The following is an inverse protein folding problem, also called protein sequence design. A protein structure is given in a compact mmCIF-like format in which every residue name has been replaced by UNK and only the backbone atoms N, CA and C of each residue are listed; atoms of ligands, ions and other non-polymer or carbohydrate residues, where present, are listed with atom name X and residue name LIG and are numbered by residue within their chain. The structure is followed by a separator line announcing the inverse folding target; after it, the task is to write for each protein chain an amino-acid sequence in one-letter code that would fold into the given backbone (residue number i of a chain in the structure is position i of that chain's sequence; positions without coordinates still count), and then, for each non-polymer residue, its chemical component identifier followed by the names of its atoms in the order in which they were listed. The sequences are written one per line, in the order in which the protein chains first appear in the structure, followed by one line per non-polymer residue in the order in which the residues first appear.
data_IF_672911896614
#
_entry.id   IF_672911896614
#
_cell.length_a   1.000
_cell.length_b   1.000
_cell.length_c   1.000
_cell.angle_alpha   90.00
_cell.angle_beta   90.00
_cell.angle_gamma   90.00
#
_symmetry.space_group_name_H-M   'P 1'
#
loop_
_entity.id
_entity.type
_entity.pdbx_description
1 polymer ?
#
# COMPACT_ATOMS: atom_id res chain seq x y z
N UNK A 1 13.70 -32.73 -9.51
CA UNK A 1 13.41 -31.56 -9.05
C UNK A 1 13.32 -30.26 -10.21
N UNK A 2 12.22 -29.68 -10.73
CA UNK A 2 12.21 -29.00 -12.21
C UNK A 2 12.73 -27.92 -11.34
N UNK A 3 13.99 -27.36 -12.13
CA UNK A 3 14.48 -26.41 -11.47
C UNK A 3 13.80 -24.72 -12.20
N UNK A 4 14.26 -23.76 -10.92
CA UNK A 4 13.82 -22.29 -11.13
C UNK A 4 14.35 -22.01 -12.71
N UNK A 5 13.41 -21.32 -13.22
CA UNK A 5 13.50 -20.83 -14.69
C UNK A 5 13.53 -19.22 -14.52
N UNK A 6 14.39 -18.89 -13.64
CA UNK A 6 14.92 -17.82 -13.67
C UNK A 6 16.29 -17.28 -13.99
N UNK A 7 16.51 -18.50 -15.67
CA UNK A 7 17.58 -18.36 -16.71
C UNK A 7 16.68 -17.73 -17.74
N UNK A 8 17.06 -15.87 -17.94
CA UNK A 8 16.54 -15.27 -19.31
C UNK A 8 16.42 -15.98 -20.44
N UNK A 9 15.45 -15.99 -21.01
CA UNK A 9 14.60 -16.38 -22.32
C UNK A 9 13.82 -17.74 -22.30
N UNK A 10 13.69 -18.87 -21.55
CA UNK A 10 13.09 -19.92 -21.23
C UNK A 10 11.50 -19.64 -21.20
N UNK A 11 11.02 -20.64 -22.06
CA UNK A 11 9.06 -20.81 -21.91
C UNK A 11 9.04 -20.64 -20.31
N UNK A 12 7.98 -20.03 -20.24
CA UNK A 12 7.13 -19.53 -18.70
C UNK A 12 6.67 -20.54 -18.09
N UNK A 13 7.32 -21.28 -16.91
CA UNK A 13 7.13 -22.09 -16.16
C UNK A 13 5.56 -22.40 -16.18
N UNK A 14 5.35 -23.78 -16.21
CA UNK A 14 3.41 -24.06 -16.27
C UNK A 14 3.00 -24.16 -14.76
N UNK A 15 3.85 -23.60 -13.77
CA UNK A 15 3.19 -23.34 -12.40
C UNK A 15 1.87 -22.68 -12.16
N UNK A 16 1.08 -23.07 -12.10
CA UNK A 16 -0.33 -22.96 -11.74
C UNK A 16 -0.50 -21.73 -11.32
N UNK A 17 0.42 -21.02 -10.51
CA UNK A 17 0.34 -19.77 -9.75
C UNK A 17 1.24 -18.74 -10.62
N UNK A 18 1.94 -18.94 -11.47
CA UNK A 18 2.46 -18.36 -12.54
C UNK A 18 1.57 -18.30 -14.00
N UNK A 19 0.72 -19.17 -14.44
CA UNK A 19 -0.18 -18.84 -15.62
C UNK A 19 -1.73 -18.34 -14.78
N UNK A 20 -1.91 -18.43 -13.84
CA UNK A 20 -3.18 -17.39 -13.06
C UNK A 20 -2.33 -15.86 -13.00
N UNK A 21 -1.26 -15.53 -12.83
CA UNK A 21 -0.89 -14.21 -12.81
C UNK A 21 -0.47 -13.72 -14.66
N UNK A 22 0.16 -14.18 -15.21
CA UNK A 22 0.11 -14.19 -16.64
C UNK A 22 -1.70 -13.73 -17.54
N UNK A 23 -2.18 -14.68 -17.04
CA UNK A 23 -3.77 -14.22 -17.05
C UNK A 23 -4.52 -13.30 -16.86
N UNK A 24 -4.30 -13.15 -15.74
CA UNK A 24 -4.38 -11.57 -14.98
C UNK A 24 -3.89 -10.67 -15.64
N UNK A 25 -2.78 -11.01 -16.47
CA UNK A 25 -2.10 -9.32 -16.97
C UNK A 25 -1.92 -9.54 -18.08
N UNK A 26 -2.49 -10.32 -18.71
CA UNK A 26 -3.29 -10.21 -20.24
C UNK A 26 -4.92 -9.49 -20.06
N UNK A 27 -5.62 -10.21 -19.21
CA UNK A 27 -6.74 -9.11 -18.76
C UNK A 27 -6.91 -7.65 -18.55
N UNK A 28 -5.99 -7.00 -18.25
CA UNK A 28 -5.90 -5.97 -17.81
C UNK A 28 -5.89 -4.93 -19.14
N UNK A 29 -6.95 -3.86 -18.54
CA UNK A 29 -6.57 -2.69 -19.40
C UNK A 29 -5.88 -2.04 -19.63
N UNK A 30 -5.16 -1.22 -20.46
CA UNK A 30 -4.23 -0.77 -21.14
C UNK A 30 -3.78 0.54 -19.92
N UNK A 31 -4.89 1.01 -19.79
CA UNK A 31 -5.08 2.28 -18.49
C UNK A 31 -4.47 1.84 -17.27
N UNK A 32 -5.53 0.04 -16.65
CA UNK A 32 -4.81 -0.09 -15.42
C UNK A 32 -3.25 -0.33 -15.43
N UNK A 33 -3.07 -1.09 -16.83
CA UNK A 33 -1.69 -1.74 -17.01
C UNK A 33 -0.69 -0.36 -16.64
N UNK A 34 -1.19 0.87 -17.23
CA UNK A 34 -0.04 2.07 -17.11
C UNK A 34 0.03 2.77 -15.54
N UNK A 35 -1.17 2.73 -15.17
CA UNK A 35 -1.18 2.71 -14.02
C UNK A 35 0.16 2.51 -12.75
N UNK A 36 -0.88 0.80 -12.98
CA UNK A 36 0.40 -0.25 -12.48
C UNK A 36 1.62 0.14 -12.48
N UNK A 37 2.36 0.03 -13.88
CA UNK A 37 3.96 0.81 -14.48
C UNK A 37 4.10 2.21 -13.20
N UNK A 38 2.96 2.81 -13.33
CA UNK A 38 3.50 4.45 -12.71
C UNK A 38 3.88 3.81 -11.15
N UNK A 39 3.31 2.98 -10.62
CA UNK A 39 2.90 3.07 -9.42
C UNK A 39 4.05 1.84 -8.80
N UNK A 40 4.66 1.09 -9.61
CA UNK A 40 5.44 0.24 -9.33
C UNK A 40 6.80 1.12 -9.65
N UNK A 41 6.71 2.15 -10.36
CA UNK A 41 8.22 2.84 -10.95
C UNK A 41 8.03 3.89 -9.65
N UNK A 42 7.57 4.50 -9.10
CA UNK A 42 7.29 5.57 -7.70
C UNK A 42 7.84 4.57 -6.81
N UNK A 43 7.43 3.10 -6.19
CA UNK A 43 7.65 2.32 -5.46
C UNK A 43 9.43 1.98 -5.37
N UNK A 44 9.77 1.58 -6.35
CA UNK A 44 11.18 1.37 -6.60
C UNK A 44 12.05 2.39 -6.50
N UNK A 45 11.67 3.87 -7.15
CA UNK A 45 12.51 5.16 -6.89
C UNK A 45 12.58 5.44 -5.14
N UNK A 46 11.24 5.05 -4.53
CA UNK A 46 11.68 4.99 -2.77
C UNK A 46 12.23 4.56 -2.48
N UNK A 47 11.93 2.95 -2.50
CA UNK A 47 12.60 2.21 -2.27
C UNK A 47 14.27 2.25 -2.71
N UNK A 48 14.83 2.78 -3.59
CA UNK A 48 16.03 2.81 -3.95
C UNK A 48 16.27 3.45 -3.03
N UNK A 49 16.04 4.95 -2.95
CA UNK A 49 16.77 6.05 -1.79
C UNK A 49 16.73 5.59 -0.31
N UNK A 50 15.51 4.52 -0.02
CA UNK A 50 15.91 4.34 1.30
C UNK A 50 16.76 2.82 1.25
N UNK A 51 17.26 2.39 0.66
CA UNK A 51 18.17 1.87 0.61
C UNK A 51 19.52 2.11 0.41
N UNK A 52 19.57 3.20 -0.40
CA UNK A 52 20.80 4.12 -0.63
C UNK A 52 20.76 4.99 1.07
N UNK A 53 19.89 5.54 1.58
CA UNK A 53 20.30 6.01 2.73
C UNK A 53 20.39 5.06 3.91
N UNK A 54 19.94 4.02 4.32
CA UNK A 54 19.90 3.14 5.23
C UNK A 54 21.68 2.65 5.18
N UNK A 55 22.42 2.95 4.17
CA UNK A 55 23.86 2.30 3.51
C UNK A 55 24.95 3.61 4.40
N UNK A 56 24.23 4.83 4.11
CA UNK A 56 25.03 6.19 4.57
C UNK A 56 25.45 5.88 5.79
N UNK A 57 26.60 6.47 6.56
CA UNK A 57 26.87 6.41 7.77
C UNK A 57 26.27 7.40 8.66
N UNK A 58 25.39 8.21 8.31
CA UNK A 58 24.77 9.48 9.23
C UNK A 58 23.44 8.11 9.59
N UNK A 59 23.01 7.57 8.74
CA UNK A 59 21.85 6.13 9.28
C UNK A 59 22.46 4.99 10.01
N UNK A 60 24.08 4.72 10.11
CA UNK A 60 24.68 3.31 11.22
C UNK A 60 24.06 4.23 12.02
N UNK A 61 25.14 5.63 12.39
CA UNK A 61 25.64 6.02 13.54
C UNK A 61 24.23 6.57 14.48
N UNK A 62 23.27 6.66 13.72
CA UNK A 62 21.46 6.96 14.26
C UNK A 62 21.27 5.28 15.41
N UNK A 63 20.99 6.23 16.76
CA UNK A 63 20.93 4.31 17.46
C UNK A 63 19.47 4.57 17.41
N UNK A 64 18.73 5.71 17.18
CA UNK A 64 16.99 5.32 17.92
C UNK A 64 16.12 5.09 16.11
N UNK A 65 15.17 4.77 16.55
CA UNK A 65 13.84 4.34 15.86
C UNK A 65 13.15 5.43 14.89
N UNK A 66 13.61 6.60 15.78
CA UNK A 66 12.87 7.56 15.18
C UNK A 66 13.59 8.43 14.30
N UNK A 67 15.02 8.83 14.84
CA UNK A 67 15.89 9.44 14.20
C UNK A 67 16.43 8.93 12.33
N UNK A 68 16.08 7.42 12.53
CA UNK A 68 16.56 6.16 11.05
C UNK A 68 15.42 6.75 10.66
N UNK A 69 14.49 6.57 10.64
CA UNK A 69 12.70 7.18 10.10
C UNK A 69 12.86 8.42 9.73
N UNK A 70 13.47 9.02 10.61
CA UNK A 70 13.88 11.07 10.04
C UNK A 70 14.34 10.96 8.54
N UNK A 71 15.93 10.14 8.99
CA UNK A 71 16.87 9.79 7.68
C UNK A 71 15.70 9.65 6.94
N UNK A 72 15.13 8.53 6.88
CA UNK A 72 14.73 8.00 5.65
C UNK A 72 13.60 8.83 5.13
N UNK A 73 12.48 9.68 5.82
CA UNK A 73 11.45 10.44 5.30
C UNK A 73 12.05 11.28 4.55
N UNK A 74 13.15 12.24 5.01
CA UNK A 74 13.65 13.33 4.24
C UNK A 74 14.41 13.33 3.62
N UNK A 75 14.94 11.78 2.75
CA UNK A 75 15.26 11.19 1.35
C UNK A 75 14.46 11.04 0.70
N UNK A 76 13.44 10.83 1.23
CA UNK A 76 12.16 10.30 0.01
C UNK A 76 10.90 11.47 -0.11
N UNK A 77 11.47 12.30 0.42
CA UNK A 77 10.70 13.68 0.10
C UNK A 77 11.27 14.62 -0.44
N UNK A 78 12.57 14.43 -0.23
CA UNK A 78 13.46 15.01 -1.38
C UNK A 78 13.63 14.79 -2.56
N UNK A 79 13.60 13.54 -3.19
CA UNK A 79 13.14 12.72 -4.15
C UNK A 79 11.51 13.01 -5.05
N UNK A 80 10.49 13.52 -3.97
CA UNK A 80 9.56 13.39 -4.18
C UNK A 80 9.20 15.19 -4.86
N UNK A 81 9.80 16.16 -3.82
CA UNK A 81 9.96 17.60 -4.21
C UNK A 81 10.80 17.54 -5.75
N UNK A 82 11.98 16.41 -6.38
CA UNK A 82 12.87 16.49 -7.46
C UNK A 82 11.69 15.94 -8.56
N UNK A 83 10.57 14.72 -7.69
CA UNK A 83 9.34 14.31 -8.82
C UNK A 83 8.83 15.33 -9.36
N UNK A 84 8.24 16.39 -8.29
CA UNK A 84 7.53 17.62 -8.43
C UNK A 84 7.84 18.60 -9.22
N UNK A 85 9.14 18.79 -9.27
CA UNK A 85 9.92 19.83 -9.74
C UNK A 85 10.19 19.32 -11.39
N UNK A 86 10.48 18.30 -11.57
CA UNK A 86 10.59 17.07 -12.97
C UNK A 86 9.61 16.43 -13.82
N UNK A 87 8.10 17.10 -13.20
CA UNK A 87 7.13 16.99 -13.79
C UNK A 87 6.79 15.26 -14.13
N UNK A 88 6.88 14.44 -13.09
CA UNK A 88 7.27 13.10 -13.03
C UNK A 88 5.71 12.66 -12.24
N UNK A 89 5.16 11.74 -13.07
CA UNK A 89 3.82 11.91 -12.59
C UNK A 89 4.26 10.93 -11.16
N UNK A 90 3.47 11.55 -10.17
CA UNK A 90 3.08 10.91 -8.97
C UNK A 90 1.77 9.79 -8.35
N UNK A 91 1.91 9.33 -7.81
CA UNK A 91 0.55 8.73 -7.24
C UNK A 91 0.33 8.43 -5.83
N UNK A 92 0.55 9.75 -5.17
CA UNK A 92 -0.18 10.00 -4.16
C UNK A 92 0.36 9.18 -2.76
N UNK A 93 1.63 8.00 -2.84
CA UNK A 93 2.27 7.34 -2.13
C UNK A 93 2.34 8.00 -0.57
N UNK A 94 1.82 7.65 0.39
CA UNK A 94 1.98 8.06 1.76
C UNK A 94 3.87 7.36 2.30
N UNK A 95 4.42 8.76 2.38
CA UNK A 95 5.95 8.33 2.48
C UNK A 95 6.27 8.00 4.00
N UNK A 96 5.17 8.41 5.01
CA UNK A 96 5.46 7.71 6.56
C UNK A 96 5.35 6.57 6.78
N UNK A 97 4.16 6.12 5.96
CA UNK A 97 3.34 4.46 5.82
C UNK A 97 4.92 3.88 5.18
N UNK A 98 5.05 3.97 4.04
CA UNK A 98 5.86 3.69 3.35
C UNK A 98 7.72 3.23 3.86
N UNK A 99 7.83 4.33 4.90
CA UNK A 99 8.81 4.26 5.40
C UNK A 99 9.22 3.57 6.67
N UNK A 100 8.24 3.66 7.08
CA UNK A 100 8.09 2.85 8.58
C UNK A 100 8.15 1.56 8.07
N UNK A 101 7.45 0.96 7.16
CA UNK A 101 7.61 -0.78 6.45
C UNK A 101 8.38 -0.81 5.87
N UNK A 102 9.78 0.10 5.48
CA UNK A 102 10.79 -0.47 4.87
C UNK A 102 11.63 -0.36 5.70
N UNK A 103 11.57 -0.11 7.40
CA UNK A 103 12.57 0.05 8.53
C UNK A 103 12.37 -1.21 8.78
N UNK A 104 10.86 -1.38 9.29
CA UNK A 104 10.35 -1.98 10.43
C UNK A 104 10.57 -3.52 9.91
N UNK A 105 10.01 -3.56 8.09
CA UNK A 105 10.01 -5.12 7.06
C UNK A 105 12.05 -5.48 7.56
N UNK A 106 13.18 -4.64 7.16
CA UNK A 106 14.47 -4.55 7.60
C UNK A 106 14.71 -5.35 8.76
N UNK A 107 14.23 -4.32 10.13
CA UNK A 107 14.21 -4.83 11.18
C UNK A 107 13.79 -6.16 11.80
N UNK A 108 12.91 -6.58 11.21
CA UNK A 108 12.70 -8.03 11.37
C UNK A 108 13.10 -8.83 10.68
N UNK A 109 13.96 -8.28 9.73
CA UNK A 109 14.98 -9.47 8.69
C UNK A 109 16.26 -9.45 9.56
N UNK A 110 16.86 -8.72 10.23
CA UNK A 110 17.84 -8.59 11.06
C UNK A 110 17.64 -9.52 12.11
N UNK A 111 16.57 -9.53 13.34
CA UNK A 111 16.06 -10.05 14.37
C UNK A 111 16.03 -11.60 14.04
N UNK A 112 15.10 -11.95 12.63
CA UNK A 112 14.93 -13.60 12.72
C UNK A 112 16.19 -14.25 11.96
N UNK A 113 16.82 -13.74 11.61
CA UNK A 113 18.40 -13.57 11.22
C UNK A 113 19.21 -14.13 12.17
N UNK A 114 19.56 -13.54 14.17
CA UNK A 114 20.10 -13.74 14.88
C UNK A 114 19.24 -14.80 15.86
N UNK A 115 18.40 -14.61 15.51
CA UNK A 115 17.68 -15.94 16.35
C UNK A 115 17.83 -17.48 15.72
N UNK A 116 17.79 -17.33 14.23
CA UNK A 116 18.14 -18.37 13.45
C UNK A 116 20.02 -18.33 13.12
N UNK A 117 20.35 -17.88 13.45
CA UNK A 117 22.57 -18.25 14.38
C UNK A 117 22.59 -18.62 15.50
N UNK A 118 21.69 -17.70 16.29
CA UNK A 118 22.11 -18.81 17.34
C UNK A 118 21.92 -20.02 18.10
N UNK A 119 20.82 -20.36 17.47
CA UNK A 119 20.30 -21.55 17.07
C UNK A 119 21.27 -22.52 16.25
N UNK A 120 22.44 -22.10 16.02
CA UNK A 120 23.25 -23.03 15.48
C UNK A 120 24.40 -23.42 15.35
N UNK A 121 24.64 -22.86 16.83
CA UNK A 121 26.27 -22.69 17.63
C UNK A 121 26.30 -23.55 19.00
N UNK A 122 25.30 -24.41 19.29
CA UNK A 122 25.09 -25.44 19.93
C UNK A 122 25.90 -26.89 19.81
N UNK A 123 26.09 -27.02 18.62
CA UNK A 123 26.62 -28.47 18.62
C UNK A 123 28.21 -28.15 17.47
N UNK A 124 29.08 -27.79 18.60
CA UNK A 124 29.97 -28.02 17.85
C UNK A 124 31.68 -27.37 18.94
N UNK A 125 32.13 -28.47 19.53
CA UNK A 125 33.79 -28.46 20.07
C UNK A 125 34.06 -27.41 21.40
N UNK A 126 34.04 -28.51 22.67
CA UNK A 126 34.64 -28.67 23.80
C UNK A 126 36.58 -28.32 24.05
N UNK A 127 37.38 -27.61 24.68
CA UNK A 127 38.20 -27.37 25.31
C UNK A 127 38.82 -26.74 24.25
N UNK A 128 39.38 -25.29 24.60
CA UNK A 128 40.93 -24.88 24.98
C UNK A 128 40.63 -23.58 26.05
N UNK A 129 40.74 -23.34 27.26
CA UNK A 129 41.30 -22.75 28.33
C UNK A 129 41.21 -20.97 28.03
N UNK A 130 40.45 -20.53 29.34
CA UNK A 130 41.46 -19.40 29.57
C UNK A 130 40.01 -18.39 30.24
N UNK A 131 40.26 -18.50 31.34
CA UNK A 131 39.36 -17.49 32.54
C UNK A 131 37.85 -16.35 32.25
N UNK A 132 37.60 -16.14 33.59
CA UNK A 132 36.31 -15.23 33.84
C UNK A 132 34.88 -15.54 33.27
N UNK A 133 34.63 -16.46 34.18
CA UNK A 133 33.23 -16.93 34.50
C UNK A 133 32.59 -16.55 35.33
N UNK A 134 32.47 -15.14 35.79
CA UNK A 134 31.81 -14.61 37.48
C UNK A 134 31.37 -13.52 37.31
N UNK A 135 30.61 -13.04 35.52
CA UNK A 135 29.84 -11.43 35.49
C UNK A 135 28.73 -11.67 34.97
N UNK A 136 28.67 -13.20 34.42
CA UNK A 136 27.65 -13.39 33.00
C UNK A 136 26.07 -13.86 33.30
N UNK A 137 26.27 -14.09 35.02
CA UNK A 137 25.35 -15.32 35.29
C UNK A 137 23.90 -14.01 36.07
N UNK A 138 24.30 -12.97 36.47
CA UNK A 138 23.12 -11.86 36.58
C UNK A 138 22.33 -11.53 35.84
N UNK A 139 22.45 -11.65 34.93
CA UNK A 139 20.96 -10.99 33.96
C UNK A 139 20.72 -11.76 33.32
N UNK A 140 20.45 -12.59 33.43
CA UNK A 140 19.13 -13.87 32.60
C UNK A 140 18.27 -14.15 33.40
N UNK A 141 17.89 -13.65 34.60
CA UNK A 141 16.76 -13.59 35.30
C UNK A 141 16.03 -12.27 35.66
N UNK A 142 15.82 -11.94 34.36
CA UNK A 142 14.82 -10.66 34.19
C UNK A 142 13.43 -12.06 33.84
N UNK A 143 12.25 -11.13 34.95
CA UNK A 143 11.78 -12.44 35.53
C UNK A 143 10.28 -12.86 34.70
N UNK A 144 10.23 -14.16 34.55
CA UNK A 144 9.21 -14.77 33.64
C UNK A 144 7.94 -14.65 34.14
N UNK A 145 7.77 -13.27 35.27
CA UNK A 145 6.53 -12.52 35.53
C UNK A 145 6.83 -11.19 34.70
N UNK A 146 7.54 -10.92 34.55
CA UNK A 146 7.58 -9.51 33.78
C UNK A 146 6.83 -9.73 32.47
N UNK A 147 7.64 -11.25 31.58
CA UNK A 147 7.24 -11.42 30.41
C UNK A 147 5.49 -12.06 29.91
N UNK A 148 5.18 -12.39 30.92
CA UNK A 148 3.45 -12.54 31.30
C UNK A 148 2.96 -11.51 31.12
N UNK A 149 3.13 -10.82 32.10
CA UNK A 149 2.70 -9.47 31.83
C UNK A 149 2.77 -8.37 30.62
N UNK A 150 3.79 -8.46 30.10
CA UNK A 150 3.70 -7.81 29.11
C UNK A 150 3.09 -8.58 27.30
N UNK A 151 3.23 -9.79 28.01
CA UNK A 151 2.04 -10.98 26.82
C UNK A 151 0.56 -10.85 27.19
N UNK A 152 0.29 -10.47 28.51
CA UNK A 152 -1.12 -10.22 28.62
C UNK A 152 -1.87 -9.06 28.17
N UNK A 153 -0.83 -7.65 28.66
CA UNK A 153 -1.02 -6.52 28.06
C UNK A 153 -0.89 -6.29 26.12
N UNK A 154 -0.53 -6.94 25.86
CA UNK A 154 -0.49 -7.48 24.23
C UNK A 154 -2.04 -7.87 23.71
N UNK A 155 -1.99 -8.95 24.44
CA UNK A 155 -3.34 -9.37 24.26
C UNK A 155 -4.26 -8.53 24.23
N UNK A 156 -4.59 -7.97 25.61
CA UNK A 156 -5.97 -7.12 25.61
C UNK A 156 -5.35 -5.67 24.70
N UNK A 157 -4.61 -5.34 24.12
CA UNK A 157 -4.40 -4.31 22.98
C UNK A 157 -4.79 -4.88 21.64
N UNK A 158 -4.58 -6.42 21.51
CA UNK A 158 -5.01 -6.88 20.16
C UNK A 158 -6.35 -7.60 20.21
N UNK A 159 -6.97 -7.27 21.54
CA UNK A 159 -8.93 -7.88 21.84
C UNK A 159 -8.94 -5.85 21.62
N UNK A 160 -8.60 -4.95 21.60
CA UNK A 160 -9.12 -3.43 21.55
C UNK A 160 -8.57 -3.45 19.65
N UNK A 161 -7.74 -3.90 19.03
CA UNK A 161 -7.74 -3.49 17.66
C UNK A 161 -8.95 -4.32 17.04
N UNK A 162 -9.00 -5.31 17.11
CA UNK A 162 -9.92 -6.57 16.75
C UNK A 162 -11.49 -6.28 16.93
N UNK A 163 -11.42 -6.01 18.56
CA UNK A 163 -12.98 -4.96 18.37
C UNK A 163 -13.09 -3.46 17.29
N UNK A 164 -12.22 -2.57 17.36
CA UNK A 164 -11.90 -1.74 16.32
C UNK A 164 -12.38 -2.14 14.68
N UNK A 165 -11.67 -3.23 14.55
CA UNK A 165 -11.67 -3.45 13.57
C UNK A 165 -12.87 -3.69 13.15
N UNK A 166 -13.87 -4.37 13.58
CA UNK A 166 -14.68 -5.05 13.42
C UNK A 166 -15.75 -3.42 13.64
N UNK A 167 -15.94 -2.46 14.32
CA UNK A 167 -16.74 -1.41 14.05
C UNK A 167 -16.51 -0.75 12.87
N UNK A 168 -14.85 -0.72 11.91
CA UNK A 168 -14.72 0.14 11.10
C UNK A 168 -15.61 -0.74 9.73
N UNK A 169 -15.47 -2.22 9.78
CA UNK A 169 -15.95 -2.59 8.79
C UNK A 169 -17.52 -2.71 9.02
N UNK A 170 -18.51 -2.53 10.46
CA UNK A 170 -19.62 -2.53 10.68
C UNK A 170 -20.19 -0.90 9.87
N UNK A 171 -19.18 0.36 9.99
CA UNK A 171 -19.10 1.74 9.24
C UNK A 171 -18.75 2.07 7.84
N UNK A 172 -18.40 0.74 7.22
CA UNK A 172 -17.99 0.41 5.92
C UNK A 172 -19.20 0.27 5.08
N UNK A 173 -19.71 -0.92 5.65
CA UNK A 173 -21.17 -1.12 5.01
C UNK A 173 -22.10 -0.61 5.33
N UNK A 174 -22.37 0.47 6.02
CA UNK A 174 -23.14 1.27 6.50
C UNK A 174 -23.08 2.60 5.43
N UNK A 175 -21.89 2.70 4.52
CA UNK A 175 -21.53 3.79 4.11
C UNK A 175 -21.94 3.03 2.87
N UNK A 176 -21.36 2.00 2.40
CA UNK A 176 -21.75 1.49 1.34
C UNK A 176 -23.14 1.56 0.81
N UNK A 177 -23.95 1.08 1.67
CA UNK A 177 -25.68 0.92 1.48
C UNK A 177 -26.14 2.88 1.31
N UNK A 178 -25.27 3.40 2.19
CA UNK A 178 -25.67 5.15 1.48
C UNK A 178 -25.25 5.32 0.40
N UNK A 179 -24.18 4.69 0.12
CA UNK A 179 -23.64 5.00 -1.22
C UNK A 179 -24.82 4.33 -2.98
N UNK A 180 -25.25 3.26 -2.15
CA UNK A 180 -25.84 2.14 -3.20
C UNK A 180 -26.92 3.46 -2.69
N UNK A 181 -27.56 4.20 -2.05
CA UNK A 181 -29.18 4.62 -2.45
C UNK A 181 -28.93 5.87 -2.75
N UNK A 182 -27.84 6.64 -2.65
CA UNK A 182 -27.40 7.83 -3.66
C UNK A 182 -27.33 7.68 -4.96
N UNK A 183 -26.90 6.70 -4.98
CA UNK A 183 -26.66 6.30 -6.55
C UNK A 183 -28.06 5.80 -7.58
N UNK A 184 -29.08 5.31 -6.77
CA UNK A 184 -30.08 4.80 -7.23
C UNK A 184 -30.81 6.46 -7.55
N UNK A 185 -30.93 6.92 -6.30
CA UNK A 185 -31.61 8.72 -6.68
C UNK A 185 -30.54 9.18 -7.75
N UNK A 186 -29.71 9.28 -7.78
CA UNK A 186 -28.72 10.21 -8.50
C UNK A 186 -29.53 9.55 -10.42
N UNK A 187 -29.74 8.42 -10.02
CA UNK A 187 -30.32 7.73 -11.83
C UNK A 187 -31.86 7.94 -12.02
N UNK A 188 -32.69 8.11 -11.14
CA UNK A 188 -33.88 8.42 -10.93
C UNK A 188 -34.08 10.03 -11.30
N UNK A 189 -33.01 10.71 -10.80
CA UNK A 189 -32.76 12.41 -11.06
C UNK A 189 -32.51 12.46 -12.28
N UNK A 190 -31.10 11.70 -13.22
CA UNK A 190 -30.94 12.05 -14.30
C UNK A 190 -32.23 11.55 -15.32
N UNK A 191 -33.22 10.98 -14.71
CA UNK A 191 -34.36 10.02 -16.04
C UNK A 191 -35.30 11.23 -15.64
N UNK A 192 -35.35 11.48 -14.84
CA UNK A 192 -36.58 13.07 -14.88
C UNK A 192 -36.24 14.16 -15.60
N UNK A 193 -34.79 14.32 -15.74
CA UNK A 193 -33.93 15.62 -16.31
C UNK A 193 -34.14 15.27 -17.88
N UNK A 194 -33.75 14.20 -18.35
CA UNK A 194 -33.80 13.29 -19.39
C UNK A 194 -35.57 14.11 -20.22
N UNK A 195 -36.76 13.33 -19.13
CA UNK A 195 -38.23 13.66 -19.47
C UNK A 195 -38.40 15.24 -20.09
N UNK A 196 -37.35 15.66 -18.89
CA UNK A 196 -37.21 17.66 -19.20
C UNK A 196 -37.08 18.03 -20.58
N UNK A 197 -36.16 17.60 -20.91
CA UNK A 197 -35.71 18.09 -21.95
C UNK A 197 -36.04 17.79 -23.16
N UNK A 198 -36.68 16.34 -23.18
CA UNK A 198 -37.27 15.73 -24.53
C UNK A 198 -38.75 16.74 -24.70
N UNK A 199 -39.63 17.41 -23.45
CA UNK A 199 -40.64 18.14 -23.22
C UNK A 199 -40.21 19.43 -24.25
N UNK A 200 -39.21 20.13 -23.02
CA UNK A 200 -38.19 21.16 -23.54
C UNK A 200 -38.02 21.31 -25.04
N UNK A 201 -37.57 20.23 -25.26
CA UNK A 201 -37.12 20.14 -26.83
C UNK A 201 -38.78 20.25 -27.61
N UNK A 202 -39.32 19.12 -27.39
CA UNK A 202 -40.92 18.94 -28.38
C UNK A 202 -41.45 20.51 -28.63
N UNK A 203 -41.33 21.36 -27.36
CA UNK A 203 -41.82 22.77 -27.20
C UNK A 203 -41.16 23.88 -27.98
N UNK A 204 -40.05 23.55 -27.94
CA UNK A 204 -39.41 24.53 -29.03
C UNK A 204 -39.60 24.34 -30.34
N UNK A 205 -39.38 22.87 -30.77
CA UNK A 205 -39.48 22.42 -32.13
C UNK A 205 -40.87 22.76 -32.78
N UNK A 206 -41.97 22.99 -31.79
CA UNK A 206 -43.66 23.30 -32.08
C UNK A 206 -43.76 24.91 -31.81
N UNK A 207 -42.96 25.78 -31.08
CA UNK A 207 -43.14 26.87 -31.06
C UNK A 207 -42.12 27.39 -32.73
N UNK A 208 -40.85 27.03 -33.24
CA UNK A 208 -39.96 27.30 -34.55
C UNK A 208 -41.20 26.70 -35.60
N UNK A 209 -41.66 25.84 -35.98
CA UNK A 209 -42.81 25.67 -36.36
C UNK A 209 -44.37 26.52 -36.54
N UNK A 210 -44.58 26.74 -35.29
CA UNK A 210 -45.95 27.79 -35.65
C UNK A 210 -45.27 29.25 -35.92
N UNK A 211 -44.16 29.89 -35.72
CA UNK A 211 -43.27 30.60 -36.37
C UNK A 211 -43.16 30.98 -37.86
N UNK A 212 -42.56 29.73 -38.41
CA UNK A 212 -42.72 29.43 -39.80
C UNK A 212 -43.58 29.20 -40.46
N UNK A 213 -44.78 29.15 -40.00
CA UNK A 213 -45.82 29.22 -40.44
C UNK A 213 -47.35 31.09 -40.68
N UNK A 214 -46.47 31.37 -39.25
CA UNK A 214 -46.60 32.90 -39.06
C UNK A 214 -45.71 33.99 -40.08
N UNK A 215 -44.91 33.85 -40.21
CA UNK A 215 -43.59 34.21 -41.20
C UNK A 215 -44.25 34.08 -42.72
N UNK A 216 -45.07 32.55 -43.08
CA UNK A 216 -45.14 32.36 -44.35
C UNK A 216 -46.97 33.07 -44.60
N UNK A 217 -47.66 34.04 -43.77
CA UNK A 217 -48.79 34.22 -43.29
C UNK A 217 -48.64 36.18 -43.81
N UNK A 218 -47.58 36.32 -43.34
CA UNK A 218 -47.20 38.01 -43.25
C UNK A 218 -46.53 38.43 -44.66
N UNK A 219 -46.00 37.50 -45.65
CA UNK A 219 -45.70 37.19 -46.86
C UNK A 219 -46.63 37.54 -48.13
N UNK A 220 -48.42 37.68 -47.29
CA UNK A 220 -49.62 37.89 -48.27
C UNK A 220 -50.21 38.74 -48.39
#
# INVERSE_FOLDING_TARGET
MPGDARRKGGSYSTNPATMRTRAYQANLTPEKAAERKKKFAEYRSLRDVCIRVSKSDAYKDVTTRDGKLKLLSEGCQRLMADRIATRKPTCGTDIDEFVTRFHDGRWLKKHKAVTSSAAKQEESAEEAGGSSAETAQKNKIMDLADIEITVAEHHDAVADLVANEAEIAAQLNAVSEQVLHVSEVAAIQQDRVEVVEERAQRDREGLESMLVVLAEFEDV
#
